data_IF_618964955902
#
_entry.id   IF_618964955902
#
_cell.length_a   1.000
_cell.length_b   1.000
_cell.length_c   1.000
_cell.angle_alpha   90.00
_cell.angle_beta   90.00
_cell.angle_gamma   90.00
#
_symmetry.space_group_name_H-M   'P 1'
#
loop_
_entity.id
_entity.type
_entity.pdbx_description
1 polymer ?
#
# COMPACT_ATOMS: atom_id res chain seq x y z
N UNK A 1 -7.89 1.63 15.31
CA UNK A 1 -6.62 1.60 15.51
C UNK A 1 -5.96 1.31 16.74
N UNK A 2 -6.52 0.89 17.63
CA UNK A 2 -5.62 -0.13 18.65
C UNK A 2 -4.78 -0.73 17.82
N UNK A 3 -5.22 -2.21 17.35
CA UNK A 3 -3.84 -2.89 17.15
C UNK A 3 -3.47 -2.93 16.45
N UNK A 4 -3.39 -1.44 15.27
CA UNK A 4 -2.43 -0.83 14.71
C UNK A 4 -1.47 0.20 15.91
N UNK A 5 -1.63 0.60 17.32
CA UNK A 5 -0.58 0.83 17.58
C UNK A 5 -0.16 0.10 18.46
N UNK A 6 -0.34 -0.98 19.43
CA UNK A 6 -0.02 -1.87 19.60
C UNK A 6 1.23 -2.52 18.22
N UNK A 7 0.67 -2.71 17.31
CA UNK A 7 2.03 -2.98 16.51
C UNK A 7 2.86 -2.30 16.29
N UNK A 8 2.71 -0.75 16.46
CA UNK A 8 3.62 0.03 16.28
C UNK A 8 4.39 0.27 17.64
N UNK A 9 3.68 0.12 19.07
CA UNK A 9 4.18 -0.33 20.28
C UNK A 9 5.16 -2.05 20.54
N UNK A 10 4.88 -2.74 19.52
CA UNK A 10 5.49 -4.06 19.66
C UNK A 10 6.93 -3.78 18.43
N UNK A 11 6.83 -3.61 17.11
CA UNK A 11 7.78 -2.96 15.90
C UNK A 11 8.11 -1.81 15.64
N UNK A 12 7.33 -0.76 15.75
CA UNK A 12 7.60 0.41 15.49
C UNK A 12 8.96 1.04 15.33
N UNK A 13 9.51 0.55 17.14
CA UNK A 13 10.94 1.47 17.21
C UNK A 13 11.64 1.29 16.50
N UNK A 14 11.78 -0.22 15.87
CA UNK A 14 13.23 -0.47 14.94
C UNK A 14 12.32 -1.60 14.15
N UNK A 15 12.13 -1.05 13.07
CA UNK A 15 11.54 -2.30 12.09
C UNK A 15 12.40 -3.03 11.30
N UNK A 16 12.11 -4.30 11.40
CA UNK A 16 12.91 -5.10 10.60
C UNK A 16 13.19 -5.33 9.59
N UNK A 17 11.99 -5.23 8.88
CA UNK A 17 11.87 -5.58 7.60
C UNK A 17 10.64 -5.11 6.75
N UNK A 18 10.37 -3.75 6.63
CA UNK A 18 9.27 -3.63 6.52
C UNK A 18 9.39 -2.44 5.20
N UNK A 19 8.36 -2.39 3.92
CA UNK A 19 8.06 -1.71 3.15
C UNK A 19 7.69 -0.27 4.14
N UNK A 20 8.50 0.44 2.55
CA UNK A 20 8.40 1.81 3.19
C UNK A 20 8.24 2.58 1.81
N UNK A 21 7.58 3.55 2.01
CA UNK A 21 7.07 4.69 0.30
C UNK A 21 8.77 5.14 -0.38
N UNK A 22 9.67 4.48 0.47
CA UNK A 22 11.46 5.23 -0.45
C UNK A 22 11.59 3.25 -1.00
N UNK A 23 10.89 2.51 -0.75
CA UNK A 23 11.33 1.30 -1.73
C UNK A 23 11.48 1.68 -3.06
N UNK A 24 11.68 2.36 -3.52
CA UNK A 24 11.84 2.56 -4.91
C UNK A 24 13.43 2.47 -5.25
N UNK A 25 13.99 2.87 -3.87
CA UNK A 25 15.18 2.92 -3.43
C UNK A 25 16.29 1.93 -3.06
N UNK A 26 15.04 0.25 -2.79
CA UNK A 26 15.38 -1.09 -2.12
C UNK A 26 14.94 -0.83 -0.83
N UNK A 27 14.46 -2.29 -0.47
CA UNK A 27 13.92 -2.53 1.11
C UNK A 27 15.13 -2.01 1.69
N UNK A 28 14.75 -1.63 2.73
CA UNK A 28 16.03 -0.99 3.88
C UNK A 28 15.38 -1.54 5.51
N UNK A 29 15.81 -2.20 6.05
CA UNK A 29 15.61 -2.47 7.53
C UNK A 29 16.27 -1.60 8.23
N UNK A 30 15.58 -1.71 10.07
CA UNK A 30 16.08 -0.92 10.48
C UNK A 30 15.70 1.06 10.28
N UNK A 31 15.12 1.06 9.39
CA UNK A 31 14.99 2.65 8.41
C UNK A 31 14.38 3.80 9.73
N UNK A 32 15.06 4.65 9.85
CA UNK A 32 15.48 5.55 11.11
C UNK A 32 14.01 6.47 11.07
N UNK A 33 13.81 6.88 9.71
CA UNK A 33 12.62 7.92 9.25
C UNK A 33 11.36 7.13 9.13
N UNK A 34 10.86 6.06 8.96
CA UNK A 34 9.87 5.02 9.12
C UNK A 34 9.80 4.57 11.10
N UNK A 35 10.96 4.57 11.27
CA UNK A 35 10.44 4.66 12.71
C UNK A 35 10.44 6.11 13.39
N UNK A 36 10.50 7.47 13.29
CA UNK A 36 10.15 8.26 13.49
C UNK A 36 8.49 8.61 13.30
N UNK A 37 8.19 7.96 11.92
CA UNK A 37 6.86 7.75 12.00
C UNK A 37 5.95 7.21 12.57
N UNK A 38 6.39 6.23 13.15
CA UNK A 38 5.87 5.18 14.32
C UNK A 38 5.60 5.73 15.51
N UNK A 39 6.49 6.60 15.73
CA UNK A 39 6.68 7.23 17.48
C UNK A 39 5.62 8.54 17.06
N UNK A 40 5.61 8.78 16.05
CA UNK A 40 4.69 10.22 15.72
C UNK A 40 3.33 9.59 15.88
N UNK A 41 3.17 8.47 15.27
CA UNK A 41 1.52 8.00 15.07
C UNK A 41 1.22 7.42 16.31
N UNK A 42 1.98 7.05 17.27
CA UNK A 42 1.94 6.48 18.39
C UNK A 42 0.96 7.93 19.80
N UNK A 43 2.08 8.78 19.43
CA UNK A 43 1.75 10.41 20.15
C UNK A 43 0.56 10.50 19.48
N UNK A 44 0.12 10.58 18.01
CA UNK A 44 -1.55 10.82 17.67
C UNK A 44 -2.54 9.68 18.38
N UNK A 45 -1.86 8.71 18.45
CA UNK A 45 -2.98 8.01 18.83
C UNK A 45 -3.19 8.20 20.74
N UNK A 46 -2.36 8.52 20.70
CA UNK A 46 -2.48 8.89 22.60
C UNK A 46 -3.29 9.84 22.39
N UNK A 47 -3.28 11.10 21.68
CA UNK A 47 -4.54 12.24 21.85
C UNK A 47 -5.47 12.01 21.15
N UNK A 48 -5.61 10.93 20.26
CA UNK A 48 -6.95 10.63 20.53
C UNK A 48 -7.95 10.17 21.63
N UNK A 49 -6.96 9.34 22.70
CA UNK A 49 -7.38 8.49 23.26
C UNK A 49 -7.68 9.26 24.26
N UNK A 50 -6.90 10.48 24.97
CA UNK A 50 -7.33 11.69 25.45
C UNK A 50 -8.50 12.14 25.30
N UNK A 51 -8.69 12.39 23.96
CA UNK A 51 -10.34 12.85 23.11
C UNK A 51 -11.53 12.44 23.53
N UNK A 52 -11.06 10.72 23.78
CA UNK A 52 -12.38 9.82 24.03
C UNK A 52 -12.74 9.68 25.35
N UNK A 53 -11.77 10.23 26.12
CA UNK A 53 -12.00 10.23 27.48
C UNK A 53 -11.41 8.85 28.06
N UNK A 54 -10.13 7.88 27.27
CA UNK A 54 -9.78 6.70 27.66
C UNK A 54 -8.38 7.18 28.21
N UNK A 55 -8.27 8.12 29.51
CA UNK A 55 -6.89 8.44 29.83
C UNK A 55 -5.89 7.29 30.46
N UNK A 56 -6.05 6.54 30.36
CA UNK A 56 -5.46 5.32 30.78
C UNK A 56 -4.67 5.08 29.44
N UNK A 57 -5.23 4.70 28.57
CA UNK A 57 -4.91 4.52 27.21
C UNK A 57 -4.02 5.45 26.47
N UNK A 58 -4.24 6.65 26.70
CA UNK A 58 -3.48 8.19 26.31
C UNK A 58 -2.55 8.36 26.93
N UNK A 59 -2.26 8.27 28.00
CA UNK A 59 -0.97 7.78 29.31
C UNK A 59 0.23 6.89 28.78
N UNK A 60 -0.38 6.02 28.72
CA UNK A 60 0.17 4.33 28.41
C UNK A 60 1.08 4.77 26.49
N UNK A 61 0.30 5.14 25.43
CA UNK A 61 0.95 5.32 24.36
C UNK A 61 1.55 6.78 24.52
N UNK A 62 1.58 8.02 24.96
CA UNK A 62 2.46 8.92 24.95
C UNK A 62 3.58 8.72 26.07
N UNK A 63 3.70 7.96 26.92
CA UNK A 63 5.01 7.28 27.87
C UNK A 63 5.63 6.85 26.86
N UNK A 64 4.77 5.36 26.33
CA UNK A 64 5.44 4.42 25.23
C UNK A 64 5.88 5.61 24.08
N UNK A 65 5.72 6.49 23.58
CA UNK A 65 6.37 7.86 22.50
C UNK A 65 7.42 8.36 22.76
N UNK A 66 6.99 8.92 24.33
CA UNK A 66 8.44 9.47 24.61
C UNK A 66 9.75 8.82 25.34
N UNK A 67 9.02 7.48 25.32
CA UNK A 67 10.90 6.28 25.47
C UNK A 67 11.42 5.98 24.18
N UNK A 68 10.65 6.69 23.23
CA UNK A 68 11.13 5.63 21.84
C UNK A 68 11.63 6.81 21.71
N UNK A 69 11.26 8.67 21.45
CA UNK A 69 11.57 9.32 21.37
C UNK A 69 13.61 9.33 21.74
N UNK A 70 13.53 8.96 23.01
CA UNK A 70 14.84 8.72 23.96
C UNK A 70 15.72 7.87 23.09
N UNK A 71 15.13 6.48 22.78
CA UNK A 71 15.60 5.66 22.48
C UNK A 71 16.37 5.59 20.74
N UNK A 72 15.66 6.45 19.91
CA UNK A 72 15.62 6.58 18.69
C UNK A 72 16.64 7.45 18.51
N UNK A 73 16.61 9.07 19.17
CA UNK A 73 17.60 9.91 19.68
C UNK A 73 19.62 8.81 19.48
N UNK A 74 19.09 7.88 20.56
CA UNK A 74 20.42 7.58 21.31
C UNK A 74 20.78 6.19 19.88
N UNK A 75 20.09 5.74 19.10
CA UNK A 75 19.93 4.85 17.90
C UNK A 75 20.69 5.24 16.99
N UNK A 76 20.04 6.82 15.98
CA UNK A 76 20.28 7.34 15.40
C UNK A 76 20.87 8.37 15.37
N UNK A 77 21.70 8.25 16.39
CA UNK A 77 22.87 9.68 16.31
C UNK A 77 24.27 9.31 15.33
N UNK A 78 24.13 10.26 14.54
CA UNK A 78 25.28 10.21 13.98
C UNK A 78 26.48 11.18 13.85
N UNK A 79 26.50 12.06 14.96
CA UNK A 79 27.19 13.20 15.52
C UNK A 79 26.25 14.79 14.93
N UNK A 80 26.73 14.87 14.04
CA UNK A 80 26.17 16.05 12.99
C UNK A 80 24.64 15.97 12.67
N UNK A 81 24.31 14.83 12.10
CA UNK A 81 22.82 14.27 11.54
C UNK A 81 22.40 12.32 12.30
N UNK A 82 21.45 12.50 11.99
CA UNK A 82 20.35 10.98 12.19
C UNK A 82 20.69 10.13 11.18
N UNK A 83 21.39 8.64 11.24
CA UNK A 83 21.76 7.58 10.13
C UNK A 83 20.11 7.19 9.52
N UNK A 84 20.60 7.12 8.02
CA UNK A 84 19.55 6.64 7.11
C UNK A 84 18.69 5.07 8.27
N UNK A 85 19.73 4.30 8.28
CA UNK A 85 19.24 3.23 9.40
C UNK A 85 20.43 3.53 10.34
N UNK A 86 19.75 2.49 11.74
CA UNK A 86 19.85 2.25 12.74
C UNK A 86 21.25 1.91 12.90
N UNK A 87 21.65 0.05 12.13
CA UNK A 87 23.29 -0.04 12.23
C UNK A 87 23.95 0.32 10.50
N UNK A 88 23.52 1.65 10.44
CA UNK A 88 24.56 1.88 9.44
C UNK A 88 24.81 3.53 9.59
N UNK A 89 25.93 3.44 10.20
CA UNK A 89 27.08 4.62 10.90
C UNK A 89 26.94 5.37 9.54
N UNK A 90 27.58 6.91 9.39
CA UNK A 90 28.18 7.64 7.92
C UNK A 90 26.88 7.67 7.33
N UNK A 91 25.73 7.62 7.11
CA UNK A 91 24.67 7.78 6.31
C UNK A 91 23.51 8.11 7.11
N UNK A 92 23.01 9.38 5.98
CA UNK A 92 21.69 10.23 6.39
C UNK A 92 20.44 9.75 5.34
N UNK A 93 19.43 10.66 5.74
CA UNK A 93 18.22 10.05 4.71
C UNK A 93 17.10 11.83 5.25
N UNK A 94 16.57 12.16 4.62
CA UNK A 94 15.32 12.93 4.93
C UNK A 94 14.32 12.46 5.74
N UNK A 95 14.65 13.34 7.31
CA UNK A 95 13.43 13.14 8.38
C UNK A 95 12.57 14.15 8.15
N UNK A 96 11.68 13.34 6.72
CA UNK A 96 10.11 14.55 6.10
C UNK A 96 8.92 14.33 7.09
N UNK A 97 9.15 12.91 7.81
CA UNK A 97 7.93 12.71 8.98
C UNK A 97 8.08 13.34 10.09
N UNK A 98 9.19 14.22 9.95
CA UNK A 98 9.23 15.04 11.69
C UNK A 98 8.14 16.40 11.74
N UNK A 99 8.06 16.80 10.51
CA UNK A 99 6.74 17.81 10.43
C UNK A 99 5.47 17.75 10.93
N UNK A 100 5.05 15.88 11.15
CA UNK A 100 3.87 15.97 11.79
C UNK A 100 4.08 16.02 13.36
N UNK A 101 5.46 15.91 14.19
CA UNK A 101 5.39 16.34 15.45
C UNK A 101 4.72 17.38 15.73
N UNK A 102 5.00 18.49 15.02
CA UNK A 102 4.51 19.86 15.29
C UNK A 102 3.26 20.47 14.55
N UNK A 103 2.64 19.87 13.53
CA UNK A 103 1.68 19.95 12.89
C UNK A 103 0.57 19.43 13.61
N UNK A 104 0.92 18.31 14.64
CA UNK A 104 -0.05 17.62 15.01
C UNK A 104 -0.18 18.31 16.53
N UNK A 105 0.55 19.20 16.84
CA UNK A 105 1.17 19.63 18.34
C UNK A 105 1.65 18.42 19.38
N UNK A 106 1.98 17.39 18.87
CA UNK A 106 2.46 16.39 19.67
C UNK A 106 3.35 16.76 20.94
N UNK A 107 4.76 17.87 20.21
CA UNK A 107 5.60 18.22 20.82
C UNK A 107 6.63 16.52 21.43
N UNK A 108 6.81 15.73 20.69
CA UNK A 108 7.43 14.67 21.46
C UNK A 108 9.34 14.77 20.89
N UNK A 109 9.85 15.31 19.96
CA UNK A 109 10.85 15.81 19.53
C UNK A 109 11.49 16.74 19.86
N UNK A 110 12.73 16.88 20.51
CA UNK A 110 13.17 18.07 20.85
C UNK A 110 13.41 18.63 19.48
N UNK A 111 13.15 20.09 19.85
CA UNK A 111 13.50 21.46 18.40
C UNK A 111 15.41 20.88 17.53
N UNK A 112 16.15 20.19 18.48
CA UNK A 112 17.24 20.55 18.21
C UNK A 112 17.95 19.31 17.20
N UNK A 113 16.42 18.63 17.31
CA UNK A 113 16.68 17.33 16.63
C UNK A 113 16.69 17.95 14.89
N UNK A 114 15.25 18.68 14.81
CA UNK A 114 15.48 19.40 13.49
C UNK A 114 16.08 20.54 13.35
N UNK A 115 17.35 21.05 14.25
CA UNK A 115 17.88 21.69 13.81
C UNK A 115 19.15 21.13 13.22
N UNK A 116 19.44 19.79 13.77
CA UNK A 116 20.91 19.33 13.84
C UNK A 116 20.31 18.68 12.11
N UNK A 117 19.47 18.01 11.88
CA UNK A 117 18.84 17.87 10.35
C UNK A 117 18.96 18.73 9.35
N UNK A 118 18.85 19.81 9.67
CA UNK A 118 18.74 21.28 8.75
C UNK A 118 19.66 21.54 8.30
N UNK A 119 20.63 21.51 9.64
CA UNK A 119 22.02 22.05 9.35
C UNK A 119 23.27 20.97 8.29
N UNK A 120 22.82 19.75 8.63
CA UNK A 120 23.61 18.64 7.62
C UNK A 120 22.88 19.19 6.22
N UNK A 121 21.77 18.89 5.90
CA UNK A 121 20.65 19.26 4.66
C UNK A 121 21.32 20.60 3.96
N UNK A 122 21.48 21.66 4.93
CA UNK A 122 21.97 22.81 3.70
C UNK A 122 23.37 22.04 3.04
N UNK A 123 24.16 21.42 4.00
CA UNK A 123 25.70 21.22 3.51
C UNK A 123 25.39 19.98 2.37
N UNK A 124 24.59 19.16 2.54
CA UNK A 124 24.49 18.10 1.45
C UNK A 124 23.28 18.40 0.33
N UNK A 125 23.10 19.51 -0.01
CA UNK A 125 21.47 19.95 -1.38
C UNK A 125 22.63 19.83 -2.44
N UNK A 126 21.88 19.34 -3.15
CA UNK A 126 22.47 19.61 -4.15
C UNK A 126 21.61 20.91 -5.43
N UNK A 127 21.92 21.15 -6.54
CA UNK A 127 21.82 22.65 -7.40
C UNK A 127 20.36 22.36 -7.61
N UNK A 128 19.55 21.74 -7.95
CA UNK A 128 17.81 21.36 -7.92
C UNK A 128 17.47 20.52 -6.58
N UNK A 129 17.89 20.07 -5.63
CA UNK A 129 17.10 19.44 -4.60
C UNK A 129 18.29 18.89 -3.52
N UNK A 130 17.46 18.82 -2.44
CA UNK A 130 18.06 17.93 -1.57
C UNK A 130 18.03 16.18 -1.90
N UNK A 131 18.75 15.54 -2.18
CA UNK A 131 18.35 14.09 -2.19
C UNK A 131 17.57 13.91 -0.81
N UNK A 132 17.24 12.42 -1.15
CA UNK A 132 16.04 11.34 -0.41
C UNK A 132 17.12 10.99 0.62
N UNK A 133 18.05 10.63 0.34
CA UNK A 133 19.15 9.79 1.17
C UNK A 133 20.88 10.06 0.53
N UNK A 134 22.12 9.71 1.16
CA UNK A 134 23.08 9.60 0.57
C UNK A 134 23.55 8.16 -0.50
N UNK A 135 21.91 7.12 -0.74
CA UNK A 135 22.54 6.20 -1.60
C UNK A 135 22.21 6.89 -2.94
N UNK A 136 21.38 7.78 -3.60
CA UNK A 136 21.09 8.27 -4.95
C UNK A 136 20.83 10.23 -4.99
N UNK A 137 21.59 10.26 -6.38
CA UNK A 137 21.10 11.86 -6.25
C UNK A 137 19.45 12.26 -6.83
N UNK A 138 18.94 11.50 -6.36
CA UNK A 138 17.23 11.37 -6.65
C UNK A 138 16.47 12.27 -5.35
N UNK A 139 15.47 12.72 -5.56
CA UNK A 139 14.53 13.35 -4.75
C UNK A 139 13.34 12.81 -4.52
N UNK A 140 12.23 13.27 -3.61
CA UNK A 140 11.28 13.44 -4.12
C UNK A 140 10.66 14.98 -3.80
N UNK A 141 9.50 15.51 -4.61
CA UNK A 141 9.17 16.60 -4.72
C UNK A 141 8.87 17.24 -2.75
N UNK A 142 7.62 16.42 -2.77
CA UNK A 142 6.98 16.76 -1.44
C UNK A 142 7.78 16.53 -0.54
N UNK A 143 8.46 15.21 -0.31
CA UNK A 143 9.30 15.34 0.82
C UNK A 143 10.42 16.34 1.49
N UNK A 144 10.88 16.75 0.17
CA UNK A 144 11.75 18.33 0.30
C UNK A 144 11.01 19.35 0.54
N UNK A 145 9.58 19.34 0.32
CA UNK A 145 8.71 20.71 1.01
C UNK A 145 8.48 20.14 2.74
N UNK A 146 8.27 18.88 3.01
CA UNK A 146 7.99 18.09 4.46
C UNK A 146 9.06 18.86 5.35
N UNK A 147 10.41 18.28 4.78
CA UNK A 147 11.56 18.75 5.12
C UNK A 147 12.09 20.05 5.35
N UNK A 148 11.73 20.68 4.47
CA UNK A 148 11.70 22.36 4.51
C UNK A 148 10.93 22.83 5.79
N UNK A 149 10.10 22.38 5.93
CA UNK A 149 9.24 22.72 7.07
C UNK A 149 9.38 22.28 9.16
N UNK A 150 10.61 21.38 8.62
CA UNK A 150 10.65 20.66 10.36
C UNK A 150 11.04 21.38 11.38
N UNK A 151 12.01 22.55 10.97
CA UNK A 151 12.40 23.85 11.92
C UNK A 151 11.46 24.94 12.19
N UNK A 152 10.55 25.09 11.34
CA UNK A 152 9.37 26.41 11.40
C UNK A 152 10.06 27.08 11.26
N UNK A 153 11.67 27.58 10.99
CA UNK A 153 12.03 28.74 10.38
C UNK A 153 12.06 28.94 8.90
N UNK A 154 11.68 30.29 8.81
CA UNK A 154 11.46 31.23 6.94
C UNK A 154 12.70 30.61 6.16
N UNK A 155 14.14 31.09 6.64
CA UNK A 155 15.03 30.84 6.18
C UNK A 155 15.17 29.63 5.98
N UNK A 156 15.22 28.39 6.78
CA UNK A 156 15.68 27.19 6.88
C UNK A 156 14.67 26.76 5.55
N UNK A 157 13.29 26.70 5.17
CA UNK A 157 12.50 26.33 4.52
C UNK A 157 12.92 27.35 3.12
N UNK A 158 13.29 28.27 2.57
CA UNK A 158 13.61 29.03 1.53
C UNK A 158 14.72 28.37 1.34
N UNK A 159 15.85 28.21 1.99
CA UNK A 159 17.13 27.47 1.24
C UNK A 159 16.99 26.05 0.99
N UNK A 160 16.10 24.98 1.75
CA UNK A 160 15.81 24.11 0.81
C UNK A 160 14.86 23.95 -0.57
N UNK A 161 14.05 25.67 -0.42
CA UNK A 161 12.55 25.41 -1.38
C UNK A 161 13.90 26.53 -2.60
N UNK A 162 14.42 26.99 -2.53
CA UNK A 162 15.26 27.44 -3.80
C UNK A 162 15.82 26.69 -5.01
N UNK A 163 16.24 25.50 -4.67
CA UNK A 163 16.65 24.60 -5.61
C UNK A 163 15.41 23.97 -6.37
N UNK A 164 14.76 23.45 -5.86
CA UNK A 164 13.59 23.10 -6.22
C UNK A 164 12.27 24.17 -6.82
N UNK A 165 12.20 25.54 -6.39
CA UNK A 165 12.59 26.68 -7.92
C UNK A 165 12.93 26.57 -9.11
N UNK A 166 14.18 26.12 -8.84
CA UNK A 166 15.23 26.20 -9.85
C UNK A 166 15.14 24.99 -10.75
N UNK A 167 14.11 24.00 -9.90
CA UNK A 167 14.57 22.58 -11.11
C UNK A 167 12.85 22.65 -11.30
N UNK A 168 12.20 23.54 -11.32
CA UNK A 168 10.40 23.76 -12.06
C UNK A 168 11.02 24.76 -12.81
N UNK A 169 11.94 25.85 -12.86
CA UNK A 169 12.00 26.70 -14.00
C UNK A 169 13.55 25.71 -15.22
N UNK A 170 14.35 24.89 -14.80
CA UNK A 170 15.39 24.70 -15.88
C UNK A 170 15.01 22.89 -16.25
N UNK A 171 14.21 22.71 -15.78
CA UNK A 171 14.36 20.99 -15.76
C UNK A 171 13.67 20.81 -17.24
N UNK A 172 14.66 20.27 -18.23
CA UNK A 172 14.08 19.93 -19.61
C UNK A 172 13.38 19.09 -20.12
N UNK A 173 12.59 18.04 -19.29
CA UNK A 173 11.10 17.22 -19.49
C UNK A 173 10.24 17.86 -19.27
N UNK A 174 9.21 17.73 -20.71
CA UNK A 174 8.18 17.81 -20.75
C UNK A 174 7.21 17.54 -20.47
N UNK A 175 7.12 17.42 -18.74
CA UNK A 175 6.13 16.74 -18.55
C UNK A 175 5.46 17.40 -17.11
N UNK A 176 3.90 16.73 -16.88
CA UNK A 176 3.46 17.49 -15.24
C UNK A 176 4.07 17.36 -14.41
N UNK A 177 4.40 18.22 -13.10
CA UNK A 177 5.25 18.32 -12.20
C UNK A 177 5.79 17.03 -11.80
N UNK A 178 6.54 16.37 -12.33
CA UNK A 178 7.30 15.60 -11.25
C UNK A 178 7.56 15.54 -9.76
N UNK A 179 7.01 14.34 -9.59
CA UNK A 179 7.72 14.41 -7.82
C UNK A 179 8.84 13.37 -7.50
N UNK A 180 9.43 12.93 -9.01
CA UNK A 180 10.46 11.98 -8.23
C UNK A 180 11.76 12.29 -9.88
N UNK A 181 12.26 12.92 -9.26
CA UNK A 181 13.62 13.66 -10.14
C UNK A 181 15.02 13.60 -9.09
N UNK A 182 15.94 13.89 -10.43
CA UNK A 182 17.61 14.09 -10.51
C UNK A 182 17.48 14.91 -9.85
N UNK A 183 18.36 15.70 -8.54
CA UNK A 183 18.50 16.62 -7.72
C UNK A 183 20.10 17.30 -8.64
N UNK A 184 21.03 17.16 -9.32
CA UNK A 184 22.03 17.00 -10.03
C UNK A 184 22.24 17.67 -10.74
N UNK A 185 20.47 17.22 -11.96
CA UNK A 185 20.54 17.39 -13.82
C UNK A 185 19.22 17.80 -13.96
N UNK A 186 18.24 18.05 -12.87
CA UNK A 186 16.90 17.91 -13.25
C UNK A 186 16.27 17.38 -13.83
N UNK A 187 16.74 15.96 -14.69
CA UNK A 187 15.76 15.02 -15.08
C UNK A 187 14.84 14.99 -14.44
N UNK A 188 13.44 13.96 -14.67
CA UNK A 188 13.07 12.81 -14.44
C UNK A 188 13.36 12.04 -14.11
N UNK A 189 13.25 11.09 -13.06
CA UNK A 189 13.40 10.11 -13.06
C UNK A 189 12.32 8.86 -13.17
N UNK A 190 11.58 9.27 -12.26
CA UNK A 190 9.78 8.69 -12.85
C UNK A 190 8.61 9.89 -12.11
N UNK A 191 7.43 8.85 -12.03
CA UNK A 191 6.03 9.66 -11.36
C UNK A 191 6.03 10.95 -11.77
N UNK A 192 4.56 11.24 -12.35
CA UNK A 192 4.28 12.16 -13.12
C UNK A 192 2.62 11.91 -12.80
N UNK A 193 1.72 13.30 -12.75
CA UNK A 193 0.65 13.65 -12.64
C UNK A 193 -0.13 12.72 -11.46
N UNK A 194 0.31 12.57 -10.75
CA UNK A 194 0.38 11.93 -9.07
C UNK A 194 -0.46 12.86 -8.19
N UNK A 195 -1.37 12.63 -7.39
CA UNK A 195 -2.22 13.77 -6.23
C UNK A 195 -1.43 13.77 -5.16
N UNK A 196 -0.02 13.09 -4.86
CA UNK A 196 1.17 13.38 -3.99
C UNK A 196 1.30 14.59 -4.42
N UNK A 197 1.40 15.55 -5.33
CA UNK A 197 1.66 16.83 -5.76
C UNK A 197 1.05 18.01 -4.84
N UNK A 198 0.25 17.28 -3.60
CA UNK A 198 -0.74 18.09 -2.51
C UNK A 198 0.25 18.47 -1.61
N UNK A 199 1.22 17.48 -1.66
CA UNK A 199 2.19 17.21 -0.26
C UNK A 199 3.16 18.78 -0.10
N UNK A 200 3.25 19.74 -1.85
CA UNK A 200 3.77 20.78 -1.54
C UNK A 200 3.17 21.52 -0.73
N UNK A 201 1.74 21.82 -0.25
CA UNK A 201 1.11 22.55 0.29
C UNK A 201 1.23 22.47 1.98
N UNK A 202 2.28 21.27 2.76
CA UNK A 202 2.46 21.09 3.70
C UNK A 202 2.56 22.44 4.78
N UNK A 203 3.02 23.11 4.32
CA UNK A 203 3.73 24.84 5.25
C UNK A 203 2.69 25.28 5.12
N UNK A 204 1.72 25.27 4.70
CA UNK A 204 -0.11 25.80 5.01
C UNK A 204 -0.30 25.35 6.27
N UNK A 205 -0.20 24.30 6.28
CA UNK A 205 -0.71 23.67 7.59
C UNK A 205 -0.28 23.82 8.70
N UNK A 206 1.07 24.20 8.54
CA UNK A 206 1.75 25.25 10.09
C UNK A 206 1.25 26.88 9.46
N UNK A 207 0.63 27.27 9.29
CA UNK A 207 0.19 28.56 9.00
C UNK A 207 -0.96 28.76 10.10
N UNK A 208 -1.07 29.15 11.25
CA UNK A 208 -2.59 28.75 11.90
C UNK A 208 -3.29 29.98 11.48
N UNK A 209 -2.65 31.10 11.02
CA UNK A 209 -3.64 32.44 10.39
C UNK A 209 -4.81 31.42 8.99
N UNK A 210 -3.78 31.03 8.09
CA UNK A 210 -4.49 30.33 7.34
C UNK A 210 -5.57 29.34 7.63
N UNK A 211 -4.71 28.21 8.31
CA UNK A 211 -5.80 27.39 8.99
C UNK A 211 -6.82 27.66 9.65
N UNK A 212 -6.72 29.06 10.11
CA UNK A 212 -7.81 29.37 11.50
C UNK A 212 -8.93 29.67 10.24
N UNK A 213 -8.12 30.54 9.21
CA UNK A 213 -8.91 31.09 8.25
C UNK A 213 -10.50 29.84 7.43
N UNK A 214 -9.41 29.19 7.11
CA UNK A 214 -10.03 28.04 6.58
C UNK A 214 -11.16 26.84 7.83
N UNK A 215 -10.58 26.68 8.55
CA UNK A 215 -11.06 25.85 9.42
C UNK A 215 -13.03 26.98 10.10
N UNK A 216 -12.62 28.26 10.29
CA UNK A 216 -13.46 29.37 10.58
C UNK A 216 -14.76 29.11 9.36
N UNK A 217 -14.27 28.82 8.15
CA UNK A 217 -15.58 28.36 7.04
C UNK A 217 -16.03 26.98 6.93
N UNK A 218 -14.87 25.90 7.81
CA UNK A 218 -15.49 24.84 7.36
C UNK A 218 -16.30 24.59 8.76
N UNK A 219 -18.21 24.61 7.93
CA UNK A 219 -18.57 23.66 7.97
C UNK A 219 -18.17 23.44 10.04
N UNK A 220 -18.59 23.14 10.86
CA UNK A 220 -18.07 22.23 11.89
C UNK A 220 -18.93 20.82 11.59
N UNK A 221 -17.44 20.00 11.66
CA UNK A 221 -17.58 18.57 11.34
C UNK A 221 -18.13 18.03 12.78
N UNK A 222 -19.20 18.63 13.58
CA UNK A 222 -20.12 18.47 14.63
C UNK A 222 -20.99 18.10 14.07
N UNK A 223 -21.14 16.31 13.69
CA UNK A 223 -22.37 15.82 12.83
C UNK A 223 -22.48 14.80 13.14
N UNK A 224 -23.34 13.57 13.51
CA UNK A 224 -23.64 12.29 13.54
C UNK A 224 -22.92 11.79 12.31
N UNK A 225 -21.35 11.31 12.10
CA UNK A 225 -20.46 10.16 11.37
C UNK A 225 -21.41 9.47 11.37
N UNK A 226 -21.67 9.39 10.03
CA UNK A 226 -21.83 7.78 9.47
C UNK A 226 -21.13 6.66 9.69
N UNK A 227 -21.91 5.46 10.45
CA UNK A 227 -20.88 4.43 11.81
C UNK A 227 -19.94 4.17 9.89
N UNK A 228 -18.75 3.55 10.99
CA UNK A 228 -17.81 2.82 9.71
C UNK A 228 -19.10 1.33 8.87
N UNK A 229 -19.25 1.33 8.43
CA UNK A 229 -20.00 0.14 8.06
C UNK A 229 -19.37 -1.50 8.15
N UNK A 230 -20.11 -2.08 8.71
CA UNK A 230 -19.53 -3.28 8.80
C UNK A 230 -19.19 -3.92 7.58
N UNK A 231 -17.94 -5.12 7.41
CA UNK A 231 -17.75 -5.02 6.22
C UNK A 231 -18.30 -6.51 6.00
N UNK A 232 -18.79 -6.59 5.15
CA UNK A 232 -19.82 -7.87 4.30
C UNK A 232 -19.65 -9.32 4.72
N UNK A 233 -20.21 -10.14 5.34
CA UNK A 233 -19.53 -11.19 6.31
C UNK A 233 -19.48 -11.94 4.46
N UNK A 234 -18.62 -12.49 3.98
CA UNK A 234 -18.29 -13.96 2.54
C UNK A 234 -18.61 -14.77 3.38
N UNK A 235 -19.27 -15.85 3.09
CA UNK A 235 -19.59 -17.58 2.82
C UNK A 235 -19.80 -18.12 1.55
N UNK A 236 -18.09 -19.24 2.14
CA UNK A 236 -18.23 -19.90 0.84
C UNK A 236 -19.41 -21.23 0.35
N UNK A 237 -19.57 -20.69 -1.35
CA UNK A 237 -20.67 -21.62 -1.66
C UNK A 237 -19.98 -22.63 -2.30
N UNK A 238 -19.16 -22.40 -3.27
CA UNK A 238 -18.51 -22.96 -3.92
C UNK A 238 -16.93 -23.05 -3.24
N UNK A 239 -16.27 -24.10 -2.53
CA UNK A 239 -14.71 -23.72 -2.03
C UNK A 239 -13.56 -23.60 -3.04
N UNK A 240 -13.46 -22.70 -2.29
CA UNK A 240 -11.88 -22.26 -2.90
C UNK A 240 -10.81 -23.04 -2.83
N UNK A 241 -9.37 -22.86 -3.02
CA UNK A 241 -8.40 -23.83 -2.66
C UNK A 241 -7.39 -23.28 -1.50
N UNK A 242 -7.95 -22.65 -0.79
CA UNK A 242 -7.50 -21.36 0.17
C UNK A 242 -7.23 -22.55 1.46
N UNK A 243 -8.44 -22.55 1.90
CA UNK A 243 -8.30 -23.59 3.27
C UNK A 243 -7.76 -24.83 3.21
N UNK A 244 -8.43 -25.79 1.87
CA UNK A 244 -8.43 -26.83 1.19
C UNK A 244 -8.29 -27.31 0.11
N UNK A 245 -7.37 -28.26 -0.37
CA UNK A 245 -6.97 -28.27 -2.22
C UNK A 245 -8.48 -28.65 -2.90
N UNK A 246 -8.24 -28.44 -4.07
CA UNK A 246 -9.77 -28.58 -4.63
C UNK A 246 -8.67 -29.25 -6.13
N UNK A 247 -9.65 -30.01 -6.69
CA UNK A 247 -8.68 -30.55 -7.55
C UNK A 247 -9.07 -29.82 -8.88
N UNK A 248 -8.66 -29.18 -9.69
CA UNK A 248 -8.57 -28.97 -11.46
C UNK A 248 -7.93 -29.48 -12.18
N UNK A 249 -8.61 -29.61 -13.32
CA UNK A 249 -7.95 -29.93 -14.77
C UNK A 249 -6.84 -28.92 -15.58
N UNK A 250 -5.71 -29.01 -15.65
CA UNK A 250 -5.13 -27.51 -16.42
C UNK A 250 -4.24 -28.09 -17.18
N UNK A 251 -3.96 -26.94 -18.39
CA UNK A 251 -2.61 -27.01 -18.91
C UNK A 251 -2.18 -25.60 -19.19
N UNK A 252 -0.96 -25.84 -19.86
CA UNK A 252 0.04 -24.52 -19.76
C UNK A 252 -0.06 -24.15 -21.40
N UNK A 253 -0.47 -24.71 -22.34
CA UNK A 253 -0.31 -24.77 -23.33
C UNK A 253 -1.71 -24.17 -24.14
N UNK A 254 -1.78 -23.63 -24.79
CA UNK A 254 -3.27 -23.19 -25.84
C UNK A 254 -3.89 -24.30 -25.98
N UNK A 255 -4.68 -24.60 -25.32
CA UNK A 255 -6.03 -25.64 -25.44
C UNK A 255 -6.45 -25.96 -27.14
N UNK A 256 -7.40 -26.58 -27.71
CA UNK A 256 -8.53 -26.08 -28.73
C UNK A 256 -9.43 -25.25 -28.31
N UNK A 257 -10.13 -24.39 -29.30
CA UNK A 257 -10.69 -23.53 -29.24
C UNK A 257 -11.91 -23.79 -28.12
N UNK A 258 -12.47 -24.54 -27.98
CA UNK A 258 -14.11 -25.00 -27.57
C UNK A 258 -13.55 -25.68 -26.33
N UNK A 259 -12.37 -25.48 -25.55
CA UNK A 259 -12.27 -26.09 -24.52
C UNK A 259 -12.58 -25.45 -23.32
N UNK A 260 -13.47 -24.44 -23.26
CA UNK A 260 -14.72 -23.56 -22.21
C UNK A 260 -15.84 -24.79 -22.48
N UNK A 261 -16.41 -24.96 -23.36
CA UNK A 261 -17.89 -25.75 -23.65
C UNK A 261 -17.85 -26.99 -22.40
N UNK A 262 -18.95 -27.30 -22.37
CA UNK A 262 -19.36 -28.14 -20.84
C UNK A 262 -19.53 -29.43 -21.51
N UNK A 263 -19.66 -30.05 -22.66
CA UNK A 263 -19.12 -31.12 -23.25
C UNK A 263 -17.61 -31.45 -23.58
N UNK A 264 -17.09 -30.34 -23.39
CA UNK A 264 -14.92 -30.68 -23.18
C UNK A 264 -14.54 -31.65 -21.87
N UNK A 265 -14.34 -32.77 -22.83
CA UNK A 265 -13.48 -33.58 -21.83
C UNK A 265 -12.27 -33.44 -21.81
N UNK A 266 -11.41 -32.69 -20.35
CA UNK A 266 -10.35 -32.41 -20.34
C UNK A 266 -9.16 -33.39 -20.35
N UNK A 267 -9.79 -34.76 -20.01
CA UNK A 267 -8.72 -35.85 -19.79
C UNK A 267 -8.34 -35.98 -20.63
N UNK A 268 -9.34 -36.78 -21.80
CA UNK A 268 -9.35 -36.66 -22.74
C UNK A 268 -8.61 -35.87 -23.90
N UNK A 269 -8.73 -34.97 -23.61
CA UNK A 269 -7.09 -33.63 -23.83
C UNK A 269 -6.17 -33.79 -23.49
N UNK A 270 -5.81 -34.55 -22.50
CA UNK A 270 -4.37 -35.11 -21.84
C UNK A 270 -3.88 -33.82 -20.82
N UNK A 271 -4.56 -33.23 -20.01
CA UNK A 271 -5.13 -32.41 -19.17
C UNK A 271 -4.57 -32.80 -18.07
N UNK A 272 -3.39 -31.92 -17.27
CA UNK A 272 -2.87 -32.77 -16.25
C UNK A 272 -3.81 -32.55 -14.98
N UNK A 273 -4.05 -32.88 -14.00
CA UNK A 273 -4.84 -32.52 -12.62
C UNK A 273 -3.90 -32.33 -11.52
N UNK A 274 -4.34 -31.59 -10.89
CA UNK A 274 -3.39 -30.92 -9.86
C UNK A 274 -4.35 -29.75 -8.51
N UNK A 275 -3.97 -29.60 -7.51
CA UNK A 275 -4.83 -28.78 -6.50
C UNK A 275 -4.61 -27.29 -6.84
N UNK A 276 -5.72 -26.82 -7.08
CA UNK A 276 -5.77 -25.83 -7.08
C UNK A 276 -5.04 -24.44 -6.27
N UNK A 277 -4.94 -23.02 -6.49
CA UNK A 277 -3.48 -22.40 -6.30
C UNK A 277 -2.92 -22.28 -7.01
N UNK A 278 -2.78 -22.15 -8.12
CA UNK A 278 -2.12 -22.42 -9.55
C UNK A 278 -0.95 -20.98 -9.30
N UNK A 279 0.06 -21.17 -8.84
CA UNK A 279 1.20 -20.02 -8.89
C UNK A 279 2.81 -20.31 -8.56
N UNK A 280 3.17 -18.73 -8.17
CA UNK A 280 4.81 -18.65 -7.27
C UNK A 280 4.24 -18.47 -6.53
N UNK A 281 5.59 -18.85 -5.10
CA UNK A 281 5.98 -18.42 -4.29
C UNK A 281 6.34 -17.09 -3.95
N UNK A 282 5.62 -16.48 -2.85
CA UNK A 282 5.82 -14.71 -3.06
C UNK A 282 4.43 -14.20 -3.35
N UNK A 283 4.09 -14.52 -4.26
CA UNK A 283 3.03 -13.82 -4.48
C UNK A 283 1.89 -13.19 -3.44
N UNK A 284 1.43 -12.21 -2.99
CA UNK A 284 0.96 -11.89 -1.94
C UNK A 284 -0.47 -13.02 -1.87
N UNK A 285 -0.78 -12.98 -0.85
CA UNK A 285 -2.14 -13.47 -0.30
C UNK A 285 -2.38 -15.35 -0.93
N UNK A 286 -1.24 -15.37 -2.12
CA UNK A 286 -1.30 -16.83 -2.66
C UNK A 286 -0.94 -17.97 -1.41
N UNK A 287 -1.86 -18.87 -1.98
CA UNK A 287 -1.95 -20.35 -1.34
C UNK A 287 -1.40 -21.42 -2.45
N UNK A 288 0.37 -21.50 -2.53
CA UNK A 288 0.22 -22.04 -3.95
C UNK A 288 0.42 -23.50 -3.77
N UNK A 289 -0.79 -24.32 -4.40
CA UNK A 289 -0.44 -26.45 -4.10
C UNK A 289 -0.42 -26.67 -5.56
N UNK A 290 -0.28 -25.65 -6.72
CA UNK A 290 0.38 -26.77 -8.10
C UNK A 290 1.30 -25.21 -8.72
N UNK A 291 2.39 -25.44 -8.85
CA UNK A 291 3.27 -24.35 -9.53
C UNK A 291 3.35 -24.42 -10.80
N UNK A 292 2.84 -23.14 -10.92
CA UNK A 292 1.97 -22.16 -12.27
C UNK A 292 3.24 -21.25 -12.98
N UNK A 293 4.13 -20.71 -13.71
CA UNK A 293 5.45 -20.20 -14.37
C UNK A 293 5.14 -19.61 -15.18
N UNK A 294 4.15 -20.01 -16.18
CA UNK A 294 4.44 -19.52 -17.43
C UNK A 294 3.36 -18.62 -17.68
N UNK A 295 3.76 -18.22 -18.74
CA UNK A 295 2.84 -16.70 -19.64
C UNK A 295 1.22 -17.14 -19.57
N UNK A 296 0.62 -18.51 -19.45
CA UNK A 296 -0.33 -18.90 -19.60
C UNK A 296 -0.69 -20.27 -18.69
N UNK A 297 -2.26 -20.02 -18.23
CA UNK A 297 -3.07 -21.50 -18.04
C UNK A 297 -3.93 -21.63 -18.23
N UNK A 298 -4.71 -22.58 -18.55
CA UNK A 298 -6.27 -23.16 -18.52
C UNK A 298 -6.82 -24.00 -17.67
N UNK A 299 -7.57 -23.73 -17.03
CA UNK A 299 -8.34 -24.39 -15.95
C UNK A 299 -9.59 -25.35 -16.25
N UNK A 300 -9.82 -26.09 -15.69
CA UNK A 300 -11.37 -26.84 -15.83
C UNK A 300 -11.65 -27.23 -14.50
N UNK A 301 -13.14 -27.02 -13.89
CA UNK A 301 -13.59 -28.10 -12.61
C UNK A 301 -14.89 -28.13 -13.02
N UNK A 302 -15.19 -28.97 -12.13
CA UNK A 302 -16.94 -29.31 -11.83
C UNK A 302 -17.14 -28.73 -10.81
N UNK A 303 -18.34 -28.29 -10.24
CA UNK A 303 -18.69 -27.87 -9.26
C UNK A 303 -20.16 -27.89 -8.88
N UNK A 304 -21.11 -28.10 -7.33
CA UNK A 304 -22.31 -28.42 -7.52
C UNK A 304 -22.95 -27.36 -6.65
N UNK A 305 -24.34 -27.08 -7.25
CA UNK A 305 -24.96 -25.75 -6.45
C UNK A 305 -26.71 -26.11 -6.23
N UNK A 306 -26.26 -25.96 -4.58
CA UNK A 306 -28.23 -26.63 -3.80
C UNK A 306 -28.66 -25.37 -4.67
N UNK A 307 -28.54 -24.58 -4.88
CA UNK A 307 -29.13 -23.13 -4.82
C UNK A 307 -28.28 -21.64 -5.67
N UNK A 308 -29.21 -20.36 -6.30
CA UNK A 308 -28.17 -19.92 -6.84
C UNK A 308 -29.31 -18.57 -5.89
N UNK A 309 -28.84 -18.06 -4.96
CA UNK A 309 -29.20 -17.27 -4.13
C UNK A 309 -29.11 -15.64 -4.73
N UNK A 310 -29.46 -14.51 -4.55
CA UNK A 310 -29.38 -13.06 -5.61
C UNK A 310 -28.06 -12.40 -4.17
N UNK A 311 -27.37 -12.93 -3.50
CA UNK A 311 -26.25 -12.14 -2.94
C UNK A 311 -24.81 -13.23 -3.41
N UNK A 312 -25.67 -14.42 -4.26
CA UNK A 312 -23.70 -15.20 -4.83
C UNK A 312 -22.75 -14.38 -5.70
N UNK A 313 -21.77 -14.37 -5.34
CA UNK A 313 -20.72 -14.04 -6.19
C UNK A 313 -19.64 -14.59 -6.64
N UNK A 314 -18.96 -14.12 -7.61
CA UNK A 314 -17.55 -15.47 -8.25
C UNK A 314 -16.18 -14.85 -7.29
N UNK A 315 -15.60 -15.35 -6.76
CA UNK A 315 -14.87 -16.02 -5.61
C UNK A 315 -13.42 -15.75 -6.31
N UNK A 316 -12.43 -14.89 -6.37
CA UNK A 316 -11.28 -15.14 -6.95
C UNK A 316 -9.98 -14.47 -6.53
N UNK A 317 -9.16 -15.61 -6.67
CA UNK A 317 -8.17 -14.41 -6.50
C UNK A 317 -7.00 -15.16 -7.91
N UNK A 318 -6.62 -13.77 -8.54
CA UNK A 318 -5.61 -13.58 -9.79
C UNK A 318 -4.59 -12.49 -9.71
N UNK A 319 -4.04 -13.15 -10.84
CA UNK A 319 -2.77 -12.63 -10.67
C UNK A 319 -2.07 -12.76 -12.01
N UNK A 320 -1.65 -12.46 -13.42
CA UNK A 320 -2.79 -11.42 -14.04
C UNK A 320 -4.33 -11.36 -14.75
N UNK A 321 -4.20 -11.33 -16.32
CA UNK A 321 -5.37 -11.24 -16.50
C UNK A 321 -6.37 -12.63 -16.79
N UNK A 322 -7.50 -12.50 -16.26
CA UNK A 322 -8.21 -13.73 -15.97
C UNK A 322 -9.85 -13.67 -17.22
N UNK A 323 -10.00 -14.55 -17.55
CA UNK A 323 -10.91 -14.92 -18.58
C UNK A 323 -11.84 -15.89 -18.09
N UNK A 324 -13.41 -15.88 -17.23
CA UNK A 324 -14.20 -17.09 -16.68
C UNK A 324 -15.12 -17.43 -16.94
N UNK A 325 -15.95 -18.17 -17.46
CA UNK A 325 -16.62 -19.50 -18.33
C UNK A 325 -17.36 -20.16 -17.20
N UNK A 326 -18.62 -20.17 -16.94
CA UNK A 326 -19.60 -21.28 -16.94
C UNK A 326 -20.04 -21.76 -17.48
N UNK A 327 -20.53 -23.12 -17.45
CA UNK A 327 -21.50 -24.11 -18.21
C UNK A 327 -21.47 -23.56 -20.03
N UNK A 328 -20.01 -23.16 -20.20
CA UNK A 328 -19.43 -22.93 -21.83
C UNK A 328 -20.11 -21.13 -21.96
N UNK A 329 -20.65 -20.16 -20.97
CA UNK A 329 -20.79 -18.95 -21.10
C UNK A 329 -19.95 -18.40 -20.86
N UNK A 330 -19.70 -16.76 -21.24
CA UNK A 330 -18.58 -16.63 -20.80
C UNK A 330 -19.21 -15.29 -19.73
N UNK A 331 -18.60 -15.00 -18.58
CA UNK A 331 -19.34 -14.48 -17.20
C UNK A 331 -18.16 -13.74 -17.17
N UNK A 332 -17.14 -13.40 -17.14
CA UNK A 332 -16.20 -11.96 -16.81
C UNK A 332 -14.78 -12.26 -17.20
N UNK A 333 -14.23 -10.47 -17.16
CA UNK A 333 -13.38 -10.85 -17.44
C UNK A 333 -12.56 -9.70 -16.32
N UNK A 334 -11.34 -9.98 -15.90
CA UNK A 334 -10.97 -9.40 -14.75
C UNK A 334 -9.23 -9.22 -15.28
N UNK A 335 -9.18 -7.48 -15.06
CA UNK A 335 -7.64 -7.20 -15.51
C UNK A 335 -7.01 -6.34 -14.19
N UNK A 336 -5.61 -6.79 -14.40
CA UNK A 336 -4.54 -6.83 -13.37
C UNK A 336 -4.62 -7.91 -12.16
N UNK A 337 -4.21 -7.70 -10.75
CA UNK A 337 -4.48 -8.67 -10.01
C UNK A 337 -5.23 -8.27 -9.05
N UNK A 338 -5.16 -9.24 -7.80
CA UNK A 338 -5.61 -9.15 -6.50
C UNK A 338 -4.41 -9.48 -5.69
N UNK A 339 -4.62 -9.17 -4.84
CA UNK A 339 -3.53 -9.39 -3.04
C UNK A 339 -4.33 -10.64 -2.04
N UNK A 340 -5.80 -11.30 -2.47
CA UNK A 340 -6.30 -11.77 -2.05
C UNK A 340 -7.86 -12.31 -2.57
N UNK A 341 -8.48 -13.50 -2.23
CA UNK A 341 -9.72 -13.59 -2.81
C UNK A 341 -10.77 -12.38 -2.58
N UNK A 342 -11.10 -12.27 -4.18
CA UNK A 342 -11.83 -11.14 -4.10
C UNK A 342 -13.75 -11.52 -4.49
N UNK A 343 -14.57 -10.73 -4.05
CA UNK A 343 -16.11 -11.63 -4.74
C UNK A 343 -16.10 -9.91 -5.59
N UNK A 344 -17.08 -10.84 -6.72
CA UNK A 344 -16.99 -9.93 -7.72
C UNK A 344 -18.97 -10.48 -8.01
N UNK A 345 -19.68 -9.35 -8.06
CA UNK A 345 -21.21 -9.48 -8.41
C UNK A 345 -20.64 -10.24 -9.81
N UNK A 346 -21.98 -11.26 -9.74
CA UNK A 346 -22.71 -11.88 -11.26
C UNK A 346 -23.35 -11.20 -11.97
N UNK A 347 -23.03 -10.90 -12.81
CA UNK A 347 -24.08 -10.05 -14.02
C UNK A 347 -25.34 -11.59 -14.05
N UNK A 348 -26.47 -10.51 -14.99
CA UNK A 348 -27.53 -11.29 -15.37
C UNK A 348 -26.98 -12.71 -16.48
N UNK A 349 -25.93 -12.35 -17.24
CA UNK A 349 -25.86 -13.57 -17.97
C UNK A 349 -25.00 -14.78 -16.98
N UNK A 350 -23.95 -14.38 -16.27
CA UNK A 350 -23.35 -15.37 -15.75
C UNK A 350 -24.65 -16.27 -14.23
N UNK A 351 -25.67 -15.37 -13.72
CA UNK A 351 -26.88 -15.95 -12.97
C UNK A 351 -27.43 -16.87 -14.08
N UNK A 352 -27.80 -16.59 -15.40
CA UNK A 352 -28.32 -17.84 -16.49
C UNK A 352 -27.68 -18.69 -16.67
N UNK A 353 -26.60 -18.06 -16.58
CA UNK A 353 -25.76 -19.35 -17.34
C UNK A 353 -25.26 -20.90 -16.17
N UNK A 354 -25.63 -19.97 -14.44
CA UNK A 354 -25.92 -21.38 -13.39
C UNK A 354 -27.23 -21.79 -13.57
N UNK A 355 -26.73 -23.37 -13.52
CA UNK A 355 -28.15 -24.36 -12.75
C UNK A 355 -27.76 -24.57 -11.31
N UNK A 356 -29.04 -25.30 -10.81
CA UNK A 356 -28.91 -25.94 -9.66
C UNK A 356 -28.29 -26.77 -9.91
N UNK A 357 -27.64 -28.41 -9.13
CA UNK A 357 -26.43 -29.57 -9.62
C UNK A 357 -25.23 -29.08 -9.83
N UNK A 358 -24.85 -30.09 -10.86
CA UNK A 358 -23.58 -30.16 -11.78
C UNK A 358 -23.36 -28.52 -12.51
N UNK A 359 -22.46 -28.07 -12.63
CA UNK A 359 -22.19 -26.77 -12.90
C UNK A 359 -20.49 -27.12 -13.74
N UNK A 360 -20.18 -26.74 -14.32
CA UNK A 360 -18.37 -26.68 -15.19
C UNK A 360 -17.84 -25.16 -14.97
N UNK A 361 -16.62 -24.71 -13.92
CA UNK A 361 -16.37 -23.32 -14.45
C UNK A 361 -14.71 -24.13 -15.35
N UNK A 362 -14.50 -23.00 -15.94
CA UNK A 362 -13.61 -23.01 -16.74
C UNK A 362 -12.94 -21.29 -17.10
N UNK A 363 -11.53 -21.24 -16.16
CA UNK A 363 -10.60 -20.17 -16.47
C UNK A 363 -9.64 -20.07 -17.19
N UNK A 364 -9.35 -19.27 -18.36
CA UNK A 364 -8.01 -18.93 -19.12
C UNK A 364 -7.39 -17.84 -17.66
N UNK A 365 -6.34 -18.06 -17.36
CA UNK A 365 -5.74 -16.15 -16.69
C UNK A 365 -4.45 -16.38 -17.47
N UNK A 366 -3.81 -14.89 -17.94
CA UNK A 366 -2.76 -14.65 -18.85
C UNK A 366 -1.77 -14.15 -17.61
N UNK A 367 -0.48 -14.23 -17.50
CA UNK A 367 0.83 -13.41 -16.93
C UNK A 367 1.63 -12.56 -17.77
N UNK A 368 1.73 -11.60 -17.39
CA UNK A 368 3.11 -11.08 -17.96
C UNK A 368 3.94 -10.52 -17.49
N UNK A 369 4.01 -9.90 -15.85
CA UNK A 369 4.98 -9.70 -15.37
C UNK A 369 4.67 -10.35 -13.52
N UNK A 370 5.58 -10.15 -12.67
CA UNK A 370 5.63 -10.06 -11.43
C UNK A 370 5.15 -11.43 -10.82
N UNK A 371 4.13 -11.32 -10.16
CA UNK A 371 3.93 -12.13 -9.05
C UNK A 371 2.85 -12.81 -10.29
N UNK A 372 2.24 -14.40 -9.78
CA UNK A 372 1.30 -14.91 -10.49
C UNK A 372 0.57 -16.17 -9.76
N UNK A 373 -1.18 -15.90 -10.03
CA UNK A 373 -1.51 -16.85 -8.83
C UNK A 373 -2.98 -16.90 -9.81
N UNK A 374 -3.44 -17.83 -9.37
CA UNK A 374 -4.78 -17.98 -9.76
C UNK A 374 -5.68 -19.56 -8.83
N UNK A 375 -6.86 -18.91 -8.76
CA UNK A 375 -8.07 -19.98 -8.00
C UNK A 375 -9.62 -19.08 -7.91
N UNK A 376 -10.21 -19.96 -7.86
CA UNK A 376 -11.63 -19.46 -8.03
C UNK A 376 -12.48 -20.40 -7.53
N UNK A 377 -13.52 -19.86 -7.12
CA UNK A 377 -15.00 -20.45 -6.22
C UNK A 377 -16.14 -19.50 -6.03
N UNK A 378 -16.97 -19.75 -5.09
CA UNK A 378 -18.01 -18.62 -5.21
C UNK A 378 -18.39 -18.65 -3.65
N UNK A 379 -18.91 -17.18 -3.45
CA UNK A 379 -19.32 -16.98 -2.07
C UNK A 379 -20.83 -16.21 -1.90
N UNK A 380 -21.06 -16.22 -1.14
CA UNK A 380 -22.69 -15.40 -0.59
C UNK A 380 -21.47 -13.99 0.15
N UNK A 381 -21.93 -13.27 -0.28
CA UNK A 381 -21.67 -11.61 0.50
C UNK A 381 -22.83 -10.67 0.80
N UNK A 382 -22.69 -11.00 2.16
CA UNK A 382 -23.68 -10.47 2.89
C UNK A 382 -23.57 -9.37 3.59
N UNK A 383 -24.45 -8.59 3.69
CA UNK A 383 -24.14 -7.23 4.06
C UNK A 383 -24.26 -7.38 5.91
N UNK A 384 -23.94 -6.42 6.49
CA UNK A 384 -23.84 -6.40 7.60
C UNK A 384 -24.63 -4.89 8.24
N UNK A 385 -25.33 -5.05 8.93
CA UNK A 385 -26.08 -3.71 9.69
C UNK A 385 -25.25 -3.37 10.67
#
# INVERSE_FOLDING_TARGET
LTEWAEYLKSKGLDPENQLCTDDFAGHLAHNVNLSLKAIVALGAYAKLAERMGEPQTAELYRKTAESYVNEWMRMADDGDHYRLAFDRPGTWSQKYNLVWDDILKLNLFPKEVAETEMAHYKRVQNRYGLPLDNRSNYTKLDWILWTASITNHQDDFKALIAPVVRFLNETPDRVPMTDWYWTHNARQRGFRARPVVGGVFIRLMQDRDIWNKWVANADSMAGTWSAIPNPPKIIETVATSMDSARQWHYVFDRPAENWYAVDFDPAAAGWRTGPGGFGTRGTPGAVVRTRWNTSDIWLRREFTLAAIPDDLHLYVHHDEDAQIYINGVFVAELGGFTTDYDPYPLSETARKALKIGTNVMAIHCRQTTGGQYIDAGFARVIPQD
#
